data_IF_313610997903
#
_entry.id   IF_313610997903
#
_cell.length_a   1.000
_cell.length_b   1.000
_cell.length_c   1.000
_cell.angle_alpha   90.00
_cell.angle_beta   90.00
_cell.angle_gamma   90.00
#
_symmetry.space_group_name_H-M   'P 1'
#
loop_
_entity.id
_entity.type
_entity.pdbx_description
1 polymer ?
#
# COMPACT_ATOMS: atom_id res chain seq x y z
N UNK A 1 -4.04 73.09 -48.14
CA UNK A 1 -3.13 72.51 -48.95
C UNK A 1 -2.26 71.36 -48.30
N UNK A 2 -2.63 70.21 -48.53
CA UNK A 2 -2.31 68.31 -47.85
C UNK A 2 -0.63 68.31 -47.82
N UNK A 3 0.03 68.58 -47.00
CA UNK A 3 1.38 67.28 -47.02
C UNK A 3 1.22 65.84 -47.80
N UNK A 4 2.14 65.80 -48.31
CA UNK A 4 2.50 64.47 -49.28
C UNK A 4 2.75 63.32 -48.31
N UNK A 5 2.31 62.06 -48.75
CA UNK A 5 3.03 60.69 -48.47
C UNK A 5 3.86 60.56 -48.54
N UNK A 6 5.02 60.01 -48.24
CA UNK A 6 6.16 59.07 -48.11
C UNK A 6 6.15 58.10 -47.64
N UNK A 7 6.27 56.85 -48.41
CA UNK A 7 6.14 55.56 -47.87
C UNK A 7 7.38 55.06 -48.01
N UNK A 8 8.26 54.50 -46.86
CA UNK A 8 9.90 54.10 -47.31
C UNK A 8 9.29 52.28 -48.26
N UNK A 9 10.19 52.25 -49.14
CA UNK A 9 10.35 51.18 -50.12
C UNK A 9 11.64 50.49 -49.23
N UNK A 10 10.92 49.26 -48.62
CA UNK A 10 11.64 48.48 -48.24
C UNK A 10 12.38 47.31 -48.95
N UNK A 11 14.03 47.06 -48.90
CA UNK A 11 14.98 46.87 -50.03
C UNK A 11 14.67 45.04 -49.40
N UNK A 12 14.05 44.27 -50.15
CA UNK A 12 13.89 42.95 -49.90
C UNK A 12 15.09 42.50 -50.49
N UNK A 13 16.44 41.75 -49.47
CA UNK A 13 17.61 41.53 -50.01
C UNK A 13 17.45 40.01 -50.07
N UNK A 14 17.61 39.44 -51.26
CA UNK A 14 18.00 37.98 -51.78
C UNK A 14 17.99 36.76 -50.64
N UNK A 15 17.23 36.17 -51.26
CA UNK A 15 16.74 34.28 -51.06
C UNK A 15 17.84 33.76 -51.51
N UNK A 16 19.11 33.37 -51.31
CA UNK A 16 20.00 32.26 -51.83
C UNK A 16 19.61 31.27 -52.15
N UNK A 17 18.95 31.28 -53.34
CA UNK A 17 19.30 29.30 -53.36
C UNK A 17 19.64 28.29 -53.88
N UNK A 18 20.37 27.85 -52.73
CA UNK A 18 21.84 26.84 -52.42
C UNK A 18 22.13 26.27 -51.60
N UNK A 19 21.14 25.58 -50.83
CA UNK A 19 21.42 24.31 -49.79
C UNK A 19 20.71 23.48 -50.65
N UNK A 20 22.12 22.22 -50.36
CA UNK A 20 22.31 21.56 -50.95
C UNK A 20 21.19 20.26 -50.23
N UNK A 21 20.10 19.58 -50.34
CA UNK A 21 19.35 18.40 -50.25
C UNK A 21 20.06 17.09 -49.15
N UNK A 22 20.38 17.68 -47.73
CA UNK A 22 20.86 16.42 -47.07
C UNK A 22 20.29 15.08 -47.24
N UNK A 23 20.68 14.38 -47.81
CA UNK A 23 20.05 13.03 -47.29
C UNK A 23 19.64 12.32 -45.88
N UNK A 24 18.76 12.50 -45.35
CA UNK A 24 18.34 11.70 -43.58
C UNK A 24 19.52 10.73 -43.44
N UNK A 25 20.53 10.74 -42.68
CA UNK A 25 21.64 10.16 -42.46
C UNK A 25 20.61 8.83 -41.72
N UNK A 26 21.04 7.45 -42.04
CA UNK A 26 20.31 6.04 -41.30
C UNK A 26 20.86 5.96 -39.93
N UNK A 27 21.41 6.90 -39.32
CA UNK A 27 22.08 6.47 -37.48
C UNK A 27 20.68 6.73 -37.26
N UNK A 28 19.65 7.51 -37.42
CA UNK A 28 18.72 7.01 -36.80
C UNK A 28 17.88 5.72 -35.82
N UNK A 29 17.83 4.73 -36.76
CA UNK A 29 17.51 3.58 -37.05
C UNK A 29 18.39 2.98 -35.89
N UNK A 30 19.68 2.85 -35.91
CA UNK A 30 20.56 2.40 -34.74
C UNK A 30 20.10 2.59 -33.09
N UNK A 31 19.33 4.31 -32.92
CA UNK A 31 19.43 4.28 -31.80
C UNK A 31 17.87 3.67 -31.39
N UNK A 32 17.05 3.71 -31.90
CA UNK A 32 15.74 2.56 -31.81
C UNK A 32 16.25 1.56 -31.24
N UNK A 33 16.91 0.89 -31.69
CA UNK A 33 17.57 -0.84 -31.32
C UNK A 33 18.22 -0.80 -29.62
N UNK A 34 19.08 0.32 -29.62
CA UNK A 34 19.82 0.71 -28.41
C UNK A 34 18.69 0.65 -27.49
N UNK A 35 17.79 1.61 -27.88
CA UNK A 35 16.38 1.81 -26.72
C UNK A 35 15.62 0.08 -26.72
N UNK A 36 15.51 0.03 -27.14
CA UNK A 36 14.76 -1.54 -26.88
C UNK A 36 15.40 -2.66 -25.71
N UNK A 37 16.85 -2.44 -26.06
CA UNK A 37 17.24 -3.88 -24.89
C UNK A 37 17.98 -2.74 -23.54
N UNK A 38 17.89 -1.15 -23.57
CA UNK A 38 17.27 -0.81 -22.63
C UNK A 38 16.24 -0.36 -21.63
N UNK A 39 15.21 -0.64 -22.47
CA UNK A 39 13.95 -0.46 -21.56
C UNK A 39 13.66 -1.77 -21.42
N UNK A 40 13.92 -2.92 -21.56
CA UNK A 40 13.61 -4.28 -21.32
C UNK A 40 14.64 -4.65 -19.94
N UNK A 41 15.74 -3.70 -20.00
CA UNK A 41 16.72 -4.08 -18.60
C UNK A 41 15.92 -3.40 -17.19
N UNK A 42 15.71 -2.21 -17.50
CA UNK A 42 14.79 -1.02 -16.32
C UNK A 42 13.74 -1.96 -16.21
N UNK A 43 12.59 -2.90 -16.88
CA UNK A 43 11.48 -3.23 -16.84
C UNK A 43 11.76 -4.42 -15.97
N UNK A 44 12.60 -5.29 -15.65
CA UNK A 44 13.06 -6.51 -15.51
C UNK A 44 13.30 -6.41 -13.93
N UNK A 45 13.99 -4.90 -13.87
CA UNK A 45 14.83 -4.46 -12.77
C UNK A 45 13.80 -4.32 -11.57
N UNK A 46 12.89 -3.26 -12.29
CA UNK A 46 11.54 -2.57 -11.42
C UNK A 46 11.12 -3.50 -10.93
N UNK A 47 10.61 -4.84 -11.60
CA UNK A 47 9.74 -6.18 -11.21
C UNK A 47 10.48 -6.69 -10.18
N UNK A 48 11.84 -7.17 -10.47
CA UNK A 48 12.49 -7.52 -9.40
C UNK A 48 12.42 -6.54 -8.06
N UNK A 49 12.55 -5.50 -8.01
CA UNK A 49 12.50 -4.52 -6.85
C UNK A 49 11.17 -4.58 -6.50
N UNK A 50 10.55 -4.43 -7.04
CA UNK A 50 8.80 -4.60 -6.67
C UNK A 50 8.69 -5.84 -5.86
N UNK A 51 9.09 -7.21 -6.34
CA UNK A 51 9.15 -7.99 -5.44
C UNK A 51 10.39 -8.03 -3.91
N UNK A 52 10.94 -7.32 -4.25
CA UNK A 52 11.89 -7.03 -2.60
C UNK A 52 11.34 -6.32 -1.89
N UNK A 53 10.67 -5.25 -2.34
CA UNK A 53 9.88 -4.74 -1.21
C UNK A 53 8.39 -5.16 -0.83
N UNK A 54 7.75 -5.95 -0.88
CA UNK A 54 7.03 -6.81 -0.25
C UNK A 54 7.07 -7.16 0.93
N UNK A 55 7.97 -6.46 1.98
CA UNK A 55 8.36 -6.88 3.06
C UNK A 55 6.92 -6.96 3.62
N UNK A 56 6.27 -7.81 4.74
CA UNK A 56 5.30 -8.21 5.32
C UNK A 56 5.41 -6.91 5.96
N UNK A 57 4.55 -5.69 5.66
CA UNK A 57 4.33 -4.58 7.11
C UNK A 57 3.01 -5.31 8.07
N UNK A 58 4.02 -5.87 9.11
CA UNK A 58 3.01 -5.87 10.36
C UNK A 58 2.59 -5.10 11.12
N UNK A 59 1.30 -4.81 10.28
CA UNK A 59 0.66 -4.05 11.20
C UNK A 59 0.03 -4.67 12.50
N UNK A 60 1.01 -4.54 13.46
CA UNK A 60 0.54 -5.24 14.51
C UNK A 60 -0.94 -4.98 15.16
N UNK A 61 -1.51 -6.10 14.99
CA UNK A 61 -3.21 -6.17 15.57
C UNK A 61 -3.03 -6.34 16.81
N UNK A 62 -3.32 -5.55 17.63
CA UNK A 62 -3.48 -5.86 18.97
C UNK A 62 -3.93 -7.31 19.62
N UNK A 63 -3.10 -8.40 19.77
CA UNK A 63 -4.29 -9.57 20.06
C UNK A 63 -4.95 -9.59 21.07
N UNK A 64 -5.79 -9.47 20.62
CA UNK A 64 -6.97 -9.58 22.52
C UNK A 64 -7.22 -10.70 22.67
N UNK A 65 -6.21 -11.20 23.82
CA UNK A 65 -5.35 -12.02 25.03
C UNK A 65 -6.15 -11.82 26.20
N UNK A 66 -6.77 -12.28 26.52
CA UNK A 66 -7.72 -11.77 28.09
C UNK A 66 -6.32 -12.75 29.17
N UNK A 67 -5.63 -11.98 29.33
CA UNK A 67 -4.06 -12.13 30.89
C UNK A 67 -4.96 -12.02 31.86
N UNK A 68 -4.80 -12.98 32.88
CA UNK A 68 -5.23 -12.86 34.75
C UNK A 68 -3.54 -11.81 35.26
N UNK A 69 -4.46 -10.99 36.11
CA UNK A 69 -3.94 -10.44 37.12
C UNK A 69 -2.57 -11.58 37.87
N UNK A 70 -1.53 -10.96 37.64
CA UNK A 70 -0.60 -12.39 38.20
C UNK A 70 1.09 -11.90 38.31
N UNK A 71 1.54 -12.01 39.29
CA UNK A 71 3.06 -12.10 39.69
C UNK A 71 4.03 -12.83 39.11
N UNK A 72 3.86 -13.71 38.11
CA UNK A 72 4.21 -14.80 36.93
C UNK A 72 4.46 -14.15 35.82
N UNK A 73 6.22 -13.26 35.80
CA UNK A 73 6.55 -12.31 35.26
C UNK A 73 6.17 -13.47 33.12
N UNK A 74 6.28 -14.58 33.54
CA UNK A 74 6.23 -15.70 32.16
C UNK A 74 4.72 -15.78 31.68
N UNK A 75 3.99 -15.37 32.44
CA UNK A 75 2.33 -15.26 31.78
C UNK A 75 2.18 -14.06 30.42
N UNK A 76 2.60 -12.65 30.65
CA UNK A 76 2.72 -12.13 30.05
C UNK A 76 3.39 -12.03 28.89
N UNK A 77 4.90 -12.86 29.44
CA UNK A 77 5.62 -13.00 27.99
C UNK A 77 4.99 -14.75 27.16
N UNK A 78 4.44 -14.80 27.65
CA UNK A 78 3.48 -16.33 26.76
C UNK A 78 2.34 -15.18 25.68
N UNK A 79 1.66 -14.60 26.24
CA UNK A 79 0.80 -13.85 25.58
C UNK A 79 1.66 -12.49 24.26
N UNK A 80 2.79 -11.81 24.82
CA UNK A 80 3.38 -11.18 23.85
C UNK A 80 3.91 -11.83 22.94
N UNK A 81 4.38 -12.99 23.00
CA UNK A 81 4.94 -14.04 21.75
C UNK A 81 4.03 -14.84 21.18
N UNK A 82 2.78 -14.98 21.70
CA UNK A 82 2.01 -15.28 20.73
C UNK A 82 1.18 -14.51 19.87
N UNK A 83 0.89 -13.67 20.51
CA UNK A 83 0.93 -11.97 19.70
C UNK A 83 1.56 -11.93 18.16
N UNK A 84 3.06 -12.17 18.53
CA UNK A 84 4.33 -11.56 17.43
C UNK A 84 4.25 -13.33 16.70
N UNK A 85 2.89 -14.42 16.85
CA UNK A 85 3.52 -15.35 16.11
C UNK A 85 4.19 -16.44 16.61
N UNK A 86 5.27 -15.63 17.29
CA UNK A 86 6.21 -17.25 17.67
C UNK A 86 6.11 -18.27 18.73
N UNK A 87 5.08 -19.19 17.72
CA UNK A 87 4.18 -20.01 18.93
C UNK A 87 5.94 -20.95 19.57
N UNK A 88 6.56 -21.29 18.99
CA UNK A 88 7.57 -22.06 19.70
C UNK A 88 8.41 -21.48 20.96
N UNK A 89 8.75 -20.24 20.79
CA UNK A 89 9.22 -19.66 21.68
C UNK A 89 8.16 -19.69 22.78
N UNK A 90 6.90 -19.09 22.74
CA UNK A 90 5.88 -18.92 23.62
C UNK A 90 5.53 -20.46 24.34
N UNK A 91 5.51 -21.17 23.35
CA UNK A 91 5.67 -22.72 24.34
C UNK A 91 7.16 -23.10 25.50
N UNK A 92 8.11 -22.47 24.92
CA UNK A 92 9.11 -22.55 25.98
C UNK A 92 9.23 -22.24 26.84
N UNK A 93 8.39 -20.55 26.99
CA UNK A 93 8.24 -19.75 28.11
C UNK A 93 6.80 -20.37 28.78
N UNK A 94 5.97 -20.79 28.40
CA UNK A 94 4.99 -22.13 29.12
C UNK A 94 5.25 -22.35 29.94
N UNK A 95 6.73 -23.73 29.42
CA UNK A 95 6.87 -24.59 30.60
C UNK A 95 7.43 -23.99 31.63
N UNK A 96 8.06 -22.68 31.30
CA UNK A 96 8.67 -22.15 32.80
C UNK A 96 7.59 -21.51 33.22
N UNK A 97 6.56 -21.14 33.05
CA UNK A 97 5.47 -20.62 33.47
C UNK A 97 4.82 -21.27 34.40
N UNK A 98 4.48 -22.91 34.09
CA UNK A 98 4.16 -24.00 34.60
C UNK A 98 5.00 -24.50 35.97
N UNK A 99 6.45 -23.89 35.53
CA UNK A 99 6.61 -24.38 37.30
C UNK A 99 7.63 -23.47 38.05
N UNK A 100 6.36 -22.14 37.97
CA UNK A 100 6.47 -21.61 38.94
C UNK A 100 5.64 -21.35 39.88
N UNK A 101 6.28 -21.73 41.45
CA UNK A 101 5.62 -21.91 42.72
C UNK A 101 4.45 -21.19 43.38
N UNK A 102 4.17 -19.93 42.28
CA UNK A 102 3.38 -18.84 42.97
C UNK A 102 2.19 -19.01 42.17
N UNK A 103 2.02 -19.87 41.29
CA UNK A 103 0.68 -20.12 40.34
C UNK A 103 -0.58 -20.29 41.44
N UNK A 104 -1.62 -19.71 41.12
CA UNK A 104 -2.79 -20.12 41.75
C UNK A 104 -3.25 -20.59 40.65
N UNK A 105 -4.86 -20.91 40.68
CA UNK A 105 -5.76 -22.31 40.15
C UNK A 105 -6.07 -21.67 38.74
N UNK A 106 -6.16 -19.86 38.67
CA UNK A 106 -6.54 -19.38 37.87
C UNK A 106 -5.77 -19.31 36.80
N UNK A 107 -4.26 -18.72 37.42
CA UNK A 107 -3.29 -19.13 36.45
C UNK A 107 -2.57 -20.50 35.69
N UNK A 108 -2.70 -21.40 36.72
CA UNK A 108 -2.92 -22.54 36.27
C UNK A 108 -3.86 -23.27 34.94
N UNK A 109 -4.73 -22.66 35.10
CA UNK A 109 -6.15 -23.10 34.21
C UNK A 109 -5.65 -22.33 32.84
N UNK A 110 -5.74 -20.91 33.08
CA UNK A 110 -4.63 -20.29 32.06
C UNK A 110 -3.90 -20.77 31.60
N UNK A 111 -2.60 -21.19 31.66
CA UNK A 111 -1.83 -21.64 31.25
C UNK A 111 -2.17 -23.42 30.68
N UNK A 112 -2.91 -23.79 31.06
CA UNK A 112 -3.03 -25.60 30.95
C UNK A 112 -4.27 -24.32 29.16
N UNK A 113 -5.03 -23.43 28.99
CA UNK A 113 -5.68 -23.41 28.00
C UNK A 113 -4.90 -22.81 26.89
N UNK A 114 -4.09 -22.21 27.09
CA UNK A 114 -2.87 -21.49 26.81
C UNK A 114 -1.72 -22.67 26.10
N UNK A 115 -1.25 -23.48 26.52
CA UNK A 115 -0.80 -24.96 25.99
C UNK A 115 -1.38 -25.42 24.92
N UNK A 116 -2.90 -25.50 25.30
CA UNK A 116 -3.87 -26.04 24.10
C UNK A 116 -3.55 -25.08 22.91
N UNK A 117 -4.17 -23.88 23.32
CA UNK A 117 -3.98 -22.77 22.18
C UNK A 117 -2.68 -22.84 21.21
N UNK A 118 -1.68 -23.13 22.00
CA UNK A 118 -0.18 -22.51 21.33
C UNK A 118 0.09 -24.43 20.63
N UNK A 119 -0.31 -25.25 21.01
CA UNK A 119 -0.56 -26.68 20.45
C UNK A 119 -1.22 -26.92 19.07
N UNK A 120 -2.32 -26.16 19.13
CA UNK A 120 -3.21 -25.92 18.12
C UNK A 120 -2.74 -25.93 16.41
N UNK A 121 -1.60 -24.57 16.87
CA UNK A 121 -0.33 -24.36 15.52
C UNK A 121 0.58 -25.36 15.63
N UNK A 122 1.29 -25.72 16.38
CA UNK A 122 2.47 -26.77 16.97
C UNK A 122 2.05 -28.64 16.64
N UNK A 123 0.79 -28.91 16.87
CA UNK A 123 0.65 -29.82 17.29
C UNK A 123 -0.65 -30.09 17.74
N UNK A 124 -1.31 -30.53 16.55
CA UNK A 124 -3.17 -30.04 16.77
C UNK A 124 -3.72 -31.43 17.34
N UNK A 125 -3.16 -32.76 17.42
CA UNK A 125 -3.95 -34.16 17.87
C UNK A 125 -3.52 -33.85 19.37
N UNK A 126 -2.08 -33.53 19.41
CA UNK A 126 -1.97 -33.12 21.12
C UNK A 126 -2.92 -31.58 22.13
N UNK A 127 -3.53 -31.01 21.29
CA UNK A 127 -4.63 -29.59 21.47
C UNK A 127 -5.50 -30.43 22.14
N UNK A 128 -6.49 -31.10 21.79
CA UNK A 128 -7.37 -31.94 22.01
C UNK A 128 -7.57 -32.30 23.47
N UNK A 129 -5.87 -32.99 23.56
CA UNK A 129 -6.45 -33.72 24.86
C UNK A 129 -6.14 -32.41 25.98
N UNK A 130 -5.22 -31.68 25.69
CA UNK A 130 -4.97 -30.15 26.97
C UNK A 130 -5.89 -29.82 27.01
N UNK A 131 -6.93 -29.19 25.74
CA UNK A 131 -8.11 -28.74 25.98
C UNK A 131 -9.22 -29.48 27.16
N UNK A 132 -9.42 -31.26 26.83
CA UNK A 132 -10.34 -31.94 27.92
C UNK A 132 -9.04 -31.59 29.07
N UNK A 133 -7.99 -32.04 29.28
CA UNK A 133 -7.37 -32.07 30.64
C UNK A 133 -7.76 -29.87 31.61
N UNK A 134 -7.40 -29.02 30.75
CA UNK A 134 -8.09 -27.58 31.24
C UNK A 134 -9.52 -27.76 31.25
N UNK A 135 -10.51 -27.87 30.66
CA UNK A 135 -11.50 -28.12 31.21
C UNK A 135 -12.23 -29.13 32.69
N UNK A 136 -11.12 -29.86 32.26
CA UNK A 136 -11.83 -31.06 34.02
C UNK A 136 -11.30 -29.81 34.81
N UNK A 137 -10.33 -29.06 34.52
CA UNK A 137 -9.81 -28.18 35.67
C UNK A 137 -11.21 -27.31 36.24
N UNK A 138 -12.22 -26.40 34.74
CA UNK A 138 -12.59 -25.68 35.22
C UNK A 138 -13.76 -26.19 34.12
N UNK A 139 -14.86 -26.61 34.23
CA UNK A 139 -16.09 -26.58 33.22
C UNK A 139 -16.92 -25.61 32.54
N UNK A 140 -16.63 -24.28 33.37
CA UNK A 140 -17.22 -23.32 32.47
C UNK A 140 -15.82 -22.62 31.78
N UNK A 141 -14.70 -22.93 31.84
CA UNK A 141 -13.71 -22.10 31.19
C UNK A 141 -13.81 -21.55 29.59
N UNK A 142 -13.09 -20.80 29.49
CA UNK A 142 -13.44 -20.20 28.37
C UNK A 142 -11.96 -20.07 27.21
N UNK A 143 -11.65 -20.04 26.07
CA UNK A 143 -10.61 -19.48 25.69
C UNK A 143 -10.10 -17.94 25.87
N UNK A 144 -8.88 -18.25 26.41
CA UNK A 144 -8.04 -17.01 26.87
C UNK A 144 -7.46 -16.45 25.35
N UNK A 145 -8.43 -15.78 24.61
CA UNK A 145 -8.21 -15.36 22.78
C UNK A 145 -9.69 -15.04 22.36
N UNK A 146 -10.13 -14.30 22.21
CA UNK A 146 -11.33 -13.87 21.65
C UNK A 146 -11.60 -13.96 20.39
N UNK A 147 -10.38 -13.92 19.37
CA UNK A 147 -10.53 -13.45 18.46
C UNK A 147 -9.32 -14.99 17.55
N UNK A 148 -10.02 -15.92 18.28
CA UNK A 148 -8.89 -16.98 17.48
C UNK A 148 -9.52 -17.96 16.45
N UNK A 149 -8.54 -18.31 16.09
CA UNK A 149 -8.77 -19.23 14.09
C UNK A 149 -9.91 -20.40 14.91
N UNK A 150 -10.99 -20.07 13.44
CA UNK A 150 -12.21 -21.18 13.08
C UNK A 150 -11.52 -22.59 13.55
N UNK A 151 -10.61 -22.59 13.10
CA UNK A 151 -9.29 -24.41 13.94
C UNK A 151 -9.38 -24.42 15.52
N UNK A 152 -8.65 -23.35 15.86
CA UNK A 152 -8.71 -23.46 17.43
C UNK A 152 -10.03 -23.75 18.37
N UNK A 153 -11.27 -22.88 17.61
CA UNK A 153 -12.40 -22.70 17.96
C UNK A 153 -12.92 -24.07 18.11
N UNK A 154 -12.99 -24.67 16.90
CA UNK A 154 -13.74 -26.03 16.39
C UNK A 154 -12.94 -26.86 17.50
N UNK A 155 -12.02 -27.05 17.63
CA UNK A 155 -11.27 -28.17 18.57
C UNK A 155 -11.15 -27.89 19.94
N UNK A 156 -11.58 -26.93 20.50
CA UNK A 156 -12.08 -26.56 21.69
C UNK A 156 -13.37 -27.18 22.22
N UNK A 157 -14.49 -26.78 21.09
CA UNK A 157 -15.63 -26.99 20.84
C UNK A 157 -16.25 -28.74 21.30
N UNK A 158 -15.18 -29.37 20.81
CA UNK A 158 -14.83 -30.79 20.32
C UNK A 158 -14.58 -31.23 21.84
N UNK A 159 -13.67 -30.82 22.36
CA UNK A 159 -12.85 -31.02 23.71
C UNK A 159 -14.14 -30.69 24.79
N UNK A 160 -15.25 -29.99 24.26
CA UNK A 160 -16.18 -29.56 25.35
C UNK A 160 -17.01 -30.98 25.35
N UNK A 161 -17.58 -30.72 23.94
CA UNK A 161 -18.49 -31.97 23.55
C UNK A 161 -17.78 -33.43 24.00
N UNK A 162 -16.89 -33.77 23.89
CA UNK A 162 -16.06 -34.93 24.35
C UNK A 162 -16.13 -34.98 25.81
N UNK A 163 -16.33 -33.90 26.65
CA UNK A 163 -16.45 -34.12 27.90
C UNK A 163 -17.55 -33.95 28.47
N UNK A 164 -18.89 -34.17 27.90
CA UNK A 164 -20.04 -34.32 28.05
C UNK A 164 -20.95 -32.74 28.18
N UNK A 165 -20.04 -31.74 28.02
CA UNK A 165 -20.44 -30.50 28.28
C UNK A 165 -21.45 -29.84 27.53
N UNK A 166 -22.60 -29.21 27.95
CA UNK A 166 -23.48 -28.62 27.24
C UNK A 166 -22.96 -27.66 26.61
N UNK A 167 -23.12 -27.42 25.31
CA UNK A 167 -22.74 -26.21 24.41
C UNK A 167 -22.82 -25.02 24.66
N UNK A 168 -24.16 -24.90 24.99
CA UNK A 168 -25.40 -23.75 25.77
C UNK A 168 -24.32 -22.34 26.46
N UNK A 169 -23.17 -22.86 26.69
CA UNK A 169 -22.09 -22.04 27.62
C UNK A 169 -21.20 -21.72 26.93
N UNK A 170 -20.67 -22.53 25.20
CA UNK A 170 -20.18 -21.54 24.54
C UNK A 170 -21.03 -20.24 24.01
N UNK A 171 -19.95 -19.20 24.18
CA UNK A 171 -19.49 -17.82 23.46
C UNK A 171 -21.13 -17.55 23.25
N UNK A 172 -22.12 -16.74 23.86
CA UNK A 172 -23.05 -15.55 22.70
C UNK A 172 -22.35 -15.92 21.55
N UNK A 173 -23.01 -16.25 20.70
CA UNK A 173 -22.74 -16.02 19.05
C UNK A 173 -23.30 -14.89 19.28
N UNK A 174 -22.23 -13.70 19.06
CA UNK A 174 -22.52 -12.01 18.44
C UNK A 174 -23.34 -13.01 16.83
N UNK A 175 -24.50 -12.55 16.71
CA UNK A 175 -25.31 -13.67 15.91
C UNK A 175 -24.41 -13.22 14.51
N UNK A 176 -24.43 -14.81 14.23
CA UNK A 176 -23.86 -15.35 12.52
C UNK A 176 -24.46 -14.62 11.59
N UNK A 177 -23.77 -13.76 11.66
CA UNK A 177 -24.42 -12.70 10.05
C UNK A 177 -24.06 -13.82 9.36
N UNK A 178 -25.10 -14.60 8.70
CA UNK A 178 -25.03 -15.72 7.95
C UNK A 178 -23.67 -15.01 6.67
N UNK A 179 -22.66 -16.07 7.36
CA UNK A 179 -21.76 -16.16 6.47
C UNK A 179 -21.96 -17.09 5.08
N UNK A 180 -22.79 -16.67 4.87
CA UNK A 180 -22.40 -16.90 2.86
C UNK A 180 -21.05 -16.80 2.57
N UNK A 181 -20.66 -17.98 2.24
CA UNK A 181 -19.28 -17.65 1.95
C UNK A 181 -18.75 -16.62 1.23
N UNK A 182 -18.11 -15.47 2.20
CA UNK A 182 -17.65 -14.25 1.76
C UNK A 182 -16.79 -14.94 0.90
N UNK A 183 -17.25 -14.94 -0.33
CA UNK A 183 -16.05 -15.02 -1.53
C UNK A 183 -15.31 -13.25 -1.28
N UNK A 184 -14.20 -13.66 -0.98
CA UNK A 184 -13.51 -12.84 -1.07
C UNK A 184 -12.76 -12.38 -2.30
N UNK A 185 -14.04 -11.96 -2.93
CA UNK A 185 -14.02 -11.48 -4.09
C UNK A 185 -12.87 -9.88 -3.61
N UNK A 186 -12.19 -9.22 -4.91
CA UNK A 186 -11.90 -8.36 -4.95
C UNK A 186 -13.39 -7.17 -3.87
N UNK A 187 -12.54 -6.22 -3.25
CA UNK A 187 -13.31 -5.43 -2.38
C UNK A 187 -14.02 -4.75 -3.06
N UNK A 188 -15.52 -4.37 -3.19
CA UNK A 188 -16.43 -3.38 -4.53
C UNK A 188 -15.76 -2.27 -4.36
N UNK A 189 -15.23 -1.64 -5.49
CA UNK A 189 -14.85 0.20 -5.74
C UNK A 189 -15.63 0.30 -6.62
N UNK A 190 -16.33 1.57 -6.35
CA UNK A 190 -16.91 2.29 -7.10
C UNK A 190 -16.27 2.99 -8.61
N UNK A 191 -16.81 2.60 -9.53
CA UNK A 191 -16.57 4.30 -10.38
C UNK A 191 -16.50 4.98 -10.52
N UNK A 192 -15.27 6.13 -10.20
CA UNK A 192 -15.11 7.05 -9.66
C UNK A 192 -14.28 8.47 -10.43
N UNK A 193 -14.23 9.41 -10.19
CA UNK A 193 -12.98 10.55 -10.21
C UNK A 193 -12.23 10.29 -8.81
N UNK A 194 -11.50 10.78 -9.16
CA UNK A 194 -10.14 11.00 -7.88
C UNK A 194 -9.24 12.07 -8.25
N UNK A 195 -8.99 13.00 -7.28
CA UNK A 195 -8.04 14.36 -7.46
C UNK A 195 -6.66 13.67 -6.38
N UNK A 196 -5.47 13.58 -7.16
CA UNK A 196 -4.40 13.54 -6.08
C UNK A 196 -3.23 14.71 -6.41
N UNK A 197 -2.87 15.14 -5.55
CA UNK A 197 -1.82 15.69 -5.68
C UNK A 197 -0.68 15.04 -4.65
N UNK A 198 0.59 15.17 -6.02
CA UNK A 198 1.73 14.61 -5.31
C UNK A 198 2.88 15.49 -5.56
N UNK A 199 4.08 15.63 -4.49
CA UNK A 199 5.04 16.08 -4.54
C UNK A 199 6.06 14.71 -5.29
N UNK A 200 7.04 16.12 -5.40
CA UNK A 200 8.24 15.12 -6.50
C UNK A 200 9.09 15.55 -5.56
N UNK A 201 10.04 14.67 -4.78
CA UNK A 201 11.44 15.18 -3.72
C UNK A 201 12.09 14.60 -4.63
N UNK A 202 13.56 15.57 -4.93
CA UNK A 202 14.87 14.36 -5.06
C UNK A 202 15.52 14.13 -3.79
N UNK A 203 15.75 13.12 -3.41
CA UNK A 203 16.30 12.75 -2.33
C UNK A 203 17.74 11.94 -2.91
N UNK A 204 18.70 13.35 -2.43
CA UNK A 204 19.89 13.30 -2.83
C UNK A 204 20.34 12.27 -1.52
N UNK A 205 21.43 11.23 -2.51
CA UNK A 205 22.03 10.47 -2.30
C UNK A 205 22.04 8.50 -1.86
N UNK A 206 21.11 8.70 -3.00
CA UNK A 206 20.69 7.29 -3.36
C UNK A 206 21.44 7.34 -5.12
N UNK A 207 22.49 7.80 -5.45
CA UNK A 207 23.81 7.35 -6.63
C UNK A 207 22.65 6.76 -7.43
N UNK A 208 21.64 6.58 -7.80
CA UNK A 208 21.07 6.30 -8.77
C UNK A 208 21.02 8.04 -9.69
N UNK A 209 21.64 7.95 -10.96
CA UNK A 209 21.35 8.69 -12.34
C UNK A 209 20.23 9.64 -12.26
N UNK A 210 20.74 10.88 -12.15
CA UNK A 210 20.11 12.35 -12.24
C UNK A 210 18.50 12.47 -13.06
N UNK A 211 17.88 10.93 -13.63
CA UNK A 211 16.89 10.63 -14.05
C UNK A 211 15.60 10.17 -13.14
N UNK A 212 16.05 9.65 -12.26
CA UNK A 212 14.68 9.10 -10.68
C UNK A 212 14.74 9.91 -9.44
N UNK A 213 13.58 10.52 -9.55
CA UNK A 213 12.78 11.10 -8.42
C UNK A 213 12.11 10.26 -7.48
N UNK A 214 12.04 9.92 -6.46
CA UNK A 214 11.05 9.91 -5.47
C UNK A 214 9.65 10.75 -5.39
N UNK A 215 8.58 10.42 -5.36
CA UNK A 215 6.87 10.63 -5.15
C UNK A 215 6.34 10.58 -4.31
N UNK A 216 6.32 11.50 -3.11
CA UNK A 216 4.95 11.32 -2.60
C UNK A 216 3.86 11.59 -2.39
N UNK A 217 2.86 11.63 -2.62
CA UNK A 217 1.78 12.04 -2.43
C UNK A 217 0.20 11.50 -1.71
N UNK A 218 -0.38 12.67 -2.06
CA UNK A 218 -1.86 12.34 -1.39
C UNK A 218 -3.29 12.27 -2.60
N UNK A 219 -3.77 11.33 -2.66
CA UNK A 219 -4.92 11.18 -3.21
C UNK A 219 -6.68 11.37 -2.39
N UNK A 220 -7.02 11.95 -2.88
CA UNK A 220 -8.08 11.74 -2.75
C UNK A 220 -9.30 11.55 -3.76
N UNK A 221 -9.90 10.96 -3.08
CA UNK A 221 -11.39 10.34 -3.78
C UNK A 221 -12.65 10.38 -3.17
N UNK A 222 -13.47 10.67 -3.93
CA UNK A 222 -14.91 11.52 -3.05
C UNK A 222 -15.29 10.47 -1.89
N UNK A 223 -14.25 9.39 -1.42
CA UNK A 223 -14.95 8.66 -0.62
C UNK A 223 -13.60 7.70 0.20
N UNK A 224 -12.40 8.59 -0.09
CA UNK A 224 -11.15 8.11 0.97
C UNK A 224 -10.04 9.11 0.54
N UNK A 225 -9.47 9.67 1.42
CA UNK A 225 -8.33 10.54 1.55
C UNK A 225 -6.91 9.11 1.49
N UNK A 226 -6.17 9.20 0.66
CA UNK A 226 -5.21 8.21 0.22
C UNK A 226 -3.80 8.43 0.14
N UNK A 227 -2.75 8.00 0.54
CA UNK A 227 -1.17 8.05 0.72
C UNK A 227 -0.81 7.58 -0.96
N UNK A 228 0.01 8.20 -1.32
CA UNK A 228 0.91 7.34 -2.55
C UNK A 228 2.63 7.48 -2.73
N UNK A 229 3.31 6.27 -2.36
CA UNK A 229 4.63 6.67 -2.47
C UNK A 229 5.29 6.09 -3.58
N UNK A 230 5.73 6.44 -4.65
CA UNK A 230 6.26 6.10 -6.13
C UNK A 230 7.65 6.57 -6.06
N UNK A 231 8.01 5.65 -7.76
CA UNK A 231 9.33 6.16 -8.47
C UNK A 231 8.91 7.13 -9.44
N UNK A 232 9.78 7.87 -9.85
CA UNK A 232 9.17 8.31 -11.34
C UNK A 232 10.57 8.73 -11.99
N UNK A 233 10.81 8.64 -13.30
CA UNK A 233 12.09 8.85 -13.93
C UNK A 233 11.64 10.53 -14.36
N UNK A 234 12.18 11.46 -13.30
CA UNK A 234 11.82 12.63 -13.58
C UNK A 234 13.25 13.35 -13.57
N UNK A 235 13.94 14.54 -14.37
CA UNK A 235 15.28 15.29 -13.78
C UNK A 235 15.06 16.00 -12.98
N UNK A 236 14.08 16.45 -12.59
CA UNK A 236 13.59 17.98 -12.03
C UNK A 236 12.25 17.81 -10.53
N UNK A 237 12.79 18.13 -10.00
CA UNK A 237 11.26 18.15 -8.59
C UNK A 237 10.18 19.07 -9.11
N UNK A 238 9.07 18.81 -8.92
CA UNK A 238 8.02 19.59 -8.80
C UNK A 238 6.61 19.39 -8.29
N UNK A 239 5.28 20.26 -8.03
CA UNK A 239 4.66 20.01 -7.83
C UNK A 239 3.61 19.42 -8.47
N UNK A 240 2.87 18.36 -8.30
CA UNK A 240 1.48 17.17 -9.63
C UNK A 240 0.56 17.60 -9.29
N UNK A 241 -0.21 18.35 -9.81
CA UNK A 241 -2.06 17.82 -9.31
C UNK A 241 -2.22 17.24 -10.44
N UNK A 242 -3.43 16.20 -10.45
CA UNK A 242 -3.54 15.19 -11.53
C UNK A 242 -5.16 14.61 -10.96
N UNK A 243 -6.04 14.78 -12.14
CA UNK A 243 -7.49 14.18 -11.89
C UNK A 243 -7.40 12.79 -12.85
N UNK A 244 -7.80 12.21 -12.08
CA UNK A 244 -7.93 10.79 -12.81
C UNK A 244 -9.71 10.11 -12.16
N UNK A 245 -9.89 9.05 -13.47
CA UNK A 245 -11.02 8.93 -13.74
C UNK A 245 -10.74 7.12 -14.14
N UNK A 246 -11.63 6.50 -13.20
CA UNK A 246 -11.62 5.02 -13.44
C UNK A 246 -12.68 4.63 -14.45
N UNK A 247 -12.74 3.82 -15.56
CA UNK A 247 -13.90 3.60 -16.53
C UNK A 247 -14.75 2.36 -16.15
N UNK A 248 -13.43 1.41 -15.23
CA UNK A 248 -14.12 0.34 -15.34
C UNK A 248 -12.80 -0.85 -14.02
N UNK A 249 -13.67 -1.09 -13.45
CA UNK A 249 -12.89 -2.03 -12.41
C UNK A 249 -13.14 -3.97 -12.88
N UNK A 250 -12.23 -4.09 -13.21
CA UNK A 250 -11.85 -5.49 -13.53
C UNK A 250 -11.48 -6.61 -12.38
N UNK A 251 -12.02 -6.60 -10.91
CA UNK A 251 -11.74 -7.42 -10.19
C UNK A 251 -10.71 -6.45 -9.35
N UNK A 252 -9.65 -7.15 -9.25
CA UNK A 252 -7.97 -7.03 -8.62
C UNK A 252 -7.41 -5.56 -9.43
N UNK A 253 -7.58 -5.72 -10.31
CA UNK A 253 -6.92 -4.46 -11.89
C UNK A 253 -8.15 -3.50 -12.07
N UNK A 254 -7.76 -2.29 -12.13
CA UNK A 254 -8.10 -0.74 -12.40
C UNK A 254 -7.33 -0.16 -13.24
N UNK A 255 -7.78 -0.14 -14.51
CA UNK A 255 -7.38 0.79 -15.29
C UNK A 255 -7.83 2.27 -15.20
N UNK A 256 -6.90 3.00 -15.16
CA UNK A 256 -7.35 4.72 -15.43
C UNK A 256 -6.71 5.58 -16.49
N UNK A 257 -7.55 6.81 -17.08
CA UNK A 257 -6.74 7.95 -17.22
C UNK A 257 -7.02 9.18 -16.75
N UNK A 258 -5.74 10.09 -17.16
CA UNK A 258 -5.83 11.63 -16.13
C UNK A 258 -5.58 12.53 -16.96
N UNK A 259 -5.77 13.15 -16.40
CA UNK A 259 -5.84 15.04 -16.57
C UNK A 259 -4.50 15.27 -15.39
N UNK A 260 -3.74 16.54 -15.77
CA UNK A 260 -3.40 17.23 -14.95
C UNK A 260 -2.24 18.00 -15.11
N UNK A 261 -1.72 19.00 -13.99
CA UNK A 261 -0.73 19.87 -14.33
C UNK A 261 0.62 19.69 -13.44
N UNK A 262 1.95 20.06 -13.60
CA UNK A 262 2.64 19.73 -12.98
C UNK A 262 3.68 21.41 -12.85
N UNK A 263 4.05 21.90 -12.02
CA UNK A 263 4.65 22.92 -11.16
C UNK A 263 6.35 23.00 -11.54
N UNK A 264 7.31 23.20 -11.77
CA UNK A 264 8.18 22.43 -11.55
C UNK A 264 9.42 23.97 -10.44
N UNK A 265 10.39 23.67 -9.72
CA UNK A 265 10.59 24.55 -8.74
C UNK A 265 12.65 23.85 -8.92
N UNK A 266 13.08 24.99 -8.48
CA UNK A 266 14.62 24.99 -8.72
C UNK A 266 15.65 24.39 -9.79
N UNK A 267 14.89 24.85 -11.12
CA UNK A 267 15.97 24.80 -12.03
C UNK A 267 16.67 25.51 -11.90
N UNK A 268 18.08 24.63 -11.91
CA UNK A 268 19.63 25.03 -12.43
C UNK A 268 19.51 25.68 -13.76
N UNK A 269 20.38 27.08 -13.93
CA UNK A 269 20.20 27.93 -15.39
C UNK A 269 21.62 27.56 -15.87
N UNK A 270 21.86 27.63 -17.26
CA UNK A 270 23.06 27.61 -17.77
C UNK A 270 24.40 27.88 -17.31
N UNK A 271 24.55 29.30 -16.18
CA UNK A 271 24.86 29.86 -15.64
C UNK A 271 25.22 29.56 -14.29
N UNK A 272 24.58 28.38 -13.84
CA UNK A 272 24.56 27.40 -12.55
C UNK A 272 23.67 28.19 -11.66
N UNK A 273 23.17 29.22 -11.66
CA UNK A 273 22.16 29.90 -10.60
C UNK A 273 20.68 29.00 -10.64
N UNK A 274 20.27 28.58 -9.49
CA UNK A 274 19.50 28.19 -8.92
C UNK A 274 18.09 29.09 -9.19
N UNK A 275 17.13 29.16 -10.21
CA UNK A 275 15.54 29.80 -10.09
C UNK A 275 14.32 28.64 -9.85
N UNK A 276 13.93 29.85 -8.82
CA UNK A 276 13.24 29.54 -7.62
C UNK A 276 11.61 28.42 -8.73
N UNK A 277 11.40 28.90 -9.96
CA UNK A 277 10.14 28.59 -11.27
C UNK A 277 11.01 28.24 -12.34
N UNK A 278 10.86 26.84 -12.57
CA UNK A 278 11.57 26.52 -13.95
C UNK A 278 9.91 25.85 -14.85
N UNK A 279 9.30 26.28 -14.64
CA UNK A 279 7.71 26.09 -16.03
C UNK A 279 6.47 25.26 -14.83
N UNK A 280 5.52 25.22 -15.76
CA UNK A 280 4.54 24.47 -15.54
C UNK A 280 3.80 23.66 -16.98
N UNK A 281 3.95 21.97 -16.95
CA UNK A 281 3.19 21.92 -17.62
C UNK A 281 1.99 21.41 -17.76
N UNK A 282 1.20 20.71 -18.72
CA UNK A 282 -0.06 19.85 -18.77
C UNK A 282 0.30 18.67 -19.38
N UNK A 283 -0.49 17.67 -18.61
CA UNK A 283 0.01 16.28 -18.48
C UNK A 283 -1.34 15.36 -18.58
N UNK A 284 -1.47 14.38 -19.87
CA UNK A 284 -2.26 13.29 -19.98
C UNK A 284 -1.10 12.07 -19.56
N UNK A 285 -2.40 11.57 -18.60
CA UNK A 285 -2.36 9.93 -18.02
C UNK A 285 -2.49 8.54 -18.45
N UNK A 286 -1.98 7.67 -18.42
CA UNK A 286 -2.54 6.11 -18.56
C UNK A 286 -2.07 5.21 -18.11
N UNK A 287 -2.89 4.68 -17.23
CA UNK A 287 -2.18 3.61 -16.02
C UNK A 287 -3.06 2.58 -15.60
N UNK A 288 -2.85 1.83 -14.92
CA UNK A 288 -3.69 0.82 -14.25
C UNK A 288 -2.95 0.56 -12.77
N UNK A 289 -3.98 0.25 -11.74
CA UNK A 289 -3.79 -0.27 -10.74
C UNK A 289 -4.26 -1.83 -10.24
N UNK A 290 -3.17 -2.47 -9.62
CA UNK A 290 -3.54 -3.65 -8.86
C UNK A 290 -3.27 -3.88 -7.65
N UNK A 291 -4.69 -4.17 -6.97
CA UNK A 291 -5.10 -3.92 -5.38
C UNK A 291 -3.78 -5.66 -4.99
N UNK A 292 -3.20 -5.18 -4.04
CA UNK A 292 -3.19 -6.62 -3.28
C UNK A 292 -3.94 -6.73 -2.03
N UNK A 293 -4.36 -5.45 -1.48
CA UNK A 293 -5.48 -6.29 -0.53
C UNK A 293 -6.27 -4.59 -0.64
N UNK A 294 -6.89 -4.99 0.62
CA UNK A 294 -8.47 -4.19 0.92
C UNK A 294 -7.71 -2.12 1.02
N UNK A 295 -6.29 -2.65 1.45
CA UNK A 295 -5.84 -0.89 1.94
C UNK A 295 -4.59 -0.85 0.87
N UNK A 296 -4.05 -1.77 0.11
CA UNK A 296 -2.66 -1.49 -0.78
C UNK A 296 -3.04 -1.68 -1.84
N UNK A 297 -2.21 -1.31 -2.99
CA UNK A 297 -2.43 -1.20 -4.13
C UNK A 297 -1.11 -0.80 -5.26
N UNK A 298 -0.87 -1.82 -6.26
CA UNK A 298 0.50 -1.25 -6.52
C UNK A 298 -0.08 -0.69 -8.21
N UNK A 299 0.65 0.32 -8.42
CA UNK A 299 0.15 1.20 -9.10
C UNK A 299 0.99 1.84 -10.79
N UNK A 300 0.73 1.56 -12.12
CA UNK A 300 2.25 1.06 -13.16
C UNK A 300 1.40 2.66 -14.60
N UNK A 301 2.13 3.69 -14.41
CA UNK A 301 1.58 4.38 -15.87
C UNK A 301 2.47 5.05 -16.18
N UNK A 302 2.04 5.53 -17.45
CA UNK A 302 2.67 6.33 -18.91
C UNK A 302 2.35 8.00 -18.71
N UNK A 303 2.71 8.86 -18.61
CA UNK A 303 2.18 9.95 -18.70
C UNK A 303 3.03 10.99 -19.94
N UNK A 304 2.02 11.46 -20.64
CA UNK A 304 2.62 12.48 -21.90
C UNK A 304 2.73 14.00 -21.12
N UNK A 305 3.43 14.44 -20.77
CA UNK A 305 3.97 16.17 -20.68
C UNK A 305 4.33 17.06 -21.90
N UNK A 306 3.63 17.99 -22.03
CA UNK A 306 3.45 19.25 -22.59
C UNK A 306 4.10 20.44 -21.57
N UNK A 307 5.19 21.20 -22.36
CA UNK A 307 5.67 22.32 -21.11
C UNK A 307 5.04 23.85 -22.36
N UNK A 308 4.70 24.50 -21.19
CA UNK A 308 3.83 25.64 -21.67
C UNK A 308 4.64 26.80 -21.35
N UNK A 309 5.93 26.51 -20.30
CA UNK A 309 6.54 27.75 -20.22
C UNK A 309 7.97 27.00 -19.30
N UNK A 310 9.07 27.35 -20.00
CA UNK A 310 10.14 26.02 -19.63
C UNK A 310 11.36 26.87 -20.01
N UNK A 311 12.51 26.73 -19.60
CA UNK A 311 13.94 27.52 -19.98
C UNK A 311 14.44 26.07 -21.28
N UNK A 312 15.28 26.45 -21.46
CA UNK A 312 15.88 25.31 -22.58
C UNK A 312 16.46 23.66 -22.77
N UNK A 313 16.40 23.50 -21.24
CA UNK A 313 16.46 22.35 -20.54
C UNK A 313 15.16 21.49 -20.95
N UNK A 314 13.96 22.17 -20.85
CA UNK A 314 12.64 21.63 -21.20
C UNK A 314 12.22 20.92 -22.74
N UNK A 315 12.84 20.19 -23.20
CA UNK A 315 12.01 19.75 -24.25
C UNK A 315 10.43 19.85 -23.97
N UNK A 316 9.68 20.29 -25.69
CA UNK A 316 8.42 20.55 -25.31
C UNK A 316 7.55 19.56 -24.94
N UNK A 317 7.59 18.41 -24.95
CA UNK A 317 7.06 17.28 -24.79
C UNK A 317 8.19 16.43 -24.19
N UNK A 318 7.46 15.68 -23.03
CA UNK A 318 8.16 14.37 -22.47
C UNK A 318 7.37 13.34 -22.35
N UNK A 319 7.96 12.07 -21.97
CA UNK A 319 7.03 10.82 -21.89
C UNK A 319 7.58 10.16 -20.50
N UNK A 320 6.45 10.37 -19.75
CA UNK A 320 7.25 9.42 -18.34
C UNK A 320 6.70 8.17 -17.91
N UNK A 321 7.38 7.28 -17.37
CA UNK A 321 7.17 6.51 -16.59
C UNK A 321 7.06 6.03 -15.05
N UNK A 322 5.77 5.77 -14.29
CA UNK A 322 5.86 5.56 -13.46
C UNK A 322 5.58 4.63 -12.26
N UNK A 323 5.97 4.01 -11.47
CA UNK A 323 5.39 2.56 -10.65
C UNK A 323 5.38 2.78 -9.27
N UNK A 324 4.63 2.51 -8.19
CA UNK A 324 4.68 2.46 -7.10
C UNK A 324 3.76 2.06 -6.59
N UNK A 325 3.27 2.30 -5.02
CA UNK A 325 2.50 1.41 -4.42
C UNK A 325 1.52 2.64 -3.53
N UNK A 326 0.31 2.53 -3.61
CA UNK A 326 -0.48 3.36 -2.54
C UNK A 326 -1.09 2.58 -1.45
N UNK A 327 -1.45 3.39 -0.57
CA UNK A 327 -2.28 3.20 0.88
C UNK A 327 -3.84 4.13 0.64
N UNK A 328 -5.06 3.18 0.75
CA UNK A 328 -6.07 3.85 1.23
C UNK A 328 -6.33 3.51 2.87
N UNK A 329 -6.43 4.21 3.56
CA UNK A 329 -7.17 4.45 5.00
C UNK A 329 -8.29 2.92 4.95
N UNK A 330 -7.90 2.14 5.58
CA UNK A 330 -9.71 2.12 6.27
C UNK A 330 -10.71 3.11 6.65
N UNK A 331 -12.37 2.52 6.29
CA UNK A 331 -13.08 3.67 6.92
C UNK A 331 -12.82 2.95 8.27
N UNK A 332 -13.25 4.46 9.04
CA UNK A 332 -13.28 4.60 9.97
C UNK A 332 -14.47 3.95 10.65
N UNK A 333 -14.52 2.86 11.08
CA UNK A 333 -15.50 1.51 11.23
C UNK A 333 -17.05 2.79 11.82
N UNK A 334 -17.95 2.74 11.51
CA UNK A 334 -19.22 4.02 11.88
C UNK A 334 -19.45 3.14 13.59
N UNK A 335 -18.64 4.11 14.14
CA UNK A 335 -18.64 3.60 15.42
C UNK A 335 -20.14 3.96 15.65
N UNK A 336 -21.02 2.99 16.21
CA UNK A 336 -22.14 2.43 16.58
C UNK A 336 -22.85 3.57 16.48
N UNK A 337 -23.67 4.24 15.65
CA UNK A 337 -24.88 5.14 16.48
C UNK A 337 -25.59 4.54 16.35
N UNK A 338 -25.73 3.95 17.76
CA UNK A 338 -26.43 3.29 18.59
C UNK A 338 -27.02 4.79 19.72
N UNK A 339 -27.52 5.66 19.12
CA UNK A 339 -28.49 6.18 20.01
C UNK A 339 -29.59 4.77 20.54
N UNK A 340 -29.85 4.34 21.56
CA UNK A 340 -31.08 4.52 22.56
C UNK A 340 -31.08 5.10 22.94
N UNK A 341 -32.63 5.85 22.57
CA UNK A 341 -33.71 6.39 23.12
C UNK A 341 -34.23 5.75 23.78
N UNK A 342 -34.17 6.38 25.15
CA UNK A 342 -35.42 5.33 26.46
C UNK A 342 -36.44 6.48 26.13
N UNK A 343 -37.64 5.10 26.22
CA UNK A 343 -38.55 5.20 26.03
C UNK A 343 -39.46 5.50 27.40
#
# INVERSE_FOLDING_TARGET
MPPSSEAPAQYFKGLNPSSPCRSPSWNHLEDVRRWRTRVSAVFMLAWALACLMAGPAWAEEATNIDVPETENPYIQAVATLYGQSKYEEAFSKLEKAQDWKSNGPQEQLWLKLMQGVLQVELAPEAALQTFKEALAMDEQAQLPVKKGSRRLRKLFEQARNTAGLPADLALEEEPDEADAPVVTGPPERRMGLSLSVRGEVDVPGLGVTRSISSVVGLGYTKERMGGLVGVLVQPTPGLRAEWQYHPINLGWVRPYAGVGATAFFLEENAEGTNTVFGGVSGRGVLGVDVQWNSRMFVFADVAYERFFTGGERYRSEAVLFSIGVGLFPQHPNPVGAGTNLPR
#
